data_IF_758948596137
#
_entry.id   IF_758948596137
#
_cell.length_a   1.000
_cell.length_b   1.000
_cell.length_c   1.000
_cell.angle_alpha   90.00
_cell.angle_beta   90.00
_cell.angle_gamma   90.00
#
_symmetry.space_group_name_H-M   'P 1'
#
loop_
_entity.id
_entity.type
_entity.pdbx_description
1 polymer ?
#
# COMPACT_ATOMS: atom_id res chain seq x y z
N UNK A 1 -17.77 5.41 -12.79
CA UNK A 1 -17.18 5.90 -11.73
C UNK A 1 -15.65 5.39 -11.88
N UNK A 2 -14.16 5.98 -12.09
CA UNK A 2 -13.39 5.35 -11.82
C UNK A 2 -13.18 4.08 -10.96
N UNK A 3 -12.60 3.06 -10.80
CA UNK A 3 -11.78 2.43 -9.96
C UNK A 3 -10.93 2.92 -9.11
N UNK A 4 -10.96 3.09 -8.39
CA UNK A 4 -10.04 3.55 -7.25
C UNK A 4 -9.84 2.60 -6.15
N UNK A 5 -8.11 2.91 -6.29
CA UNK A 5 -7.51 1.87 -5.15
C UNK A 5 -7.57 2.33 -3.82
N UNK A 6 -7.88 1.45 -2.76
CA UNK A 6 -7.47 1.87 -1.32
C UNK A 6 -6.24 1.69 -0.82
N UNK A 7 -5.65 2.73 -0.64
CA UNK A 7 -4.41 2.91 0.40
C UNK A 7 -3.99 1.57 1.44
N UNK A 8 -3.35 1.08 1.51
CA UNK A 8 -2.78 0.34 2.66
C UNK A 8 -1.29 0.01 3.15
N UNK A 9 -1.16 -0.56 4.47
CA UNK A 9 0.35 -0.48 4.52
C UNK A 9 1.54 -1.23 3.93
N UNK A 10 2.21 -0.03 4.16
CA UNK A 10 3.62 -0.19 2.99
C UNK A 10 3.70 0.25 1.67
N UNK A 11 1.85 1.34 1.56
CA UNK A 11 2.13 1.53 0.28
C UNK A 11 3.22 3.02 -0.04
N UNK A 12 3.94 3.04 -0.89
CA UNK A 12 4.86 4.21 -1.22
C UNK A 12 4.45 5.49 -1.58
N UNK A 13 5.09 6.22 -0.46
CA UNK A 13 4.84 8.16 -0.53
C UNK A 13 5.97 8.35 -1.11
N UNK A 14 5.44 9.79 -1.79
CA UNK A 14 6.45 10.96 -2.47
C UNK A 14 6.30 12.03 -1.76
N UNK A 15 7.62 12.83 -1.62
CA UNK A 15 6.85 14.57 -1.04
C UNK A 15 6.87 14.63 -2.58
N UNK A 16 6.76 15.86 -3.46
CA UNK A 16 6.63 16.70 -4.57
C UNK A 16 8.03 17.47 -4.57
N UNK A 17 8.69 17.54 -3.03
CA UNK A 17 9.53 18.87 -2.71
C UNK A 17 10.83 17.57 -1.84
N UNK A 18 10.58 16.58 -1.60
CA UNK A 18 11.61 15.30 -1.72
C UNK A 18 12.00 14.66 -2.81
N UNK A 19 13.52 14.12 -1.96
CA UNK A 19 14.40 13.53 -3.31
C UNK A 19 14.30 11.76 -2.94
N UNK A 20 13.73 11.14 -2.07
CA UNK A 20 13.43 9.70 -1.64
C UNK A 20 12.24 9.33 -1.23
N UNK A 21 11.39 8.58 -1.27
CA UNK A 21 10.74 7.58 -1.19
C UNK A 21 10.22 6.77 0.07
N UNK A 22 9.45 6.86 1.17
CA UNK A 22 9.48 6.15 1.98
C UNK A 22 8.14 5.06 1.68
N UNK A 23 7.69 4.52 3.05
CA UNK A 23 6.25 3.95 3.41
C UNK A 23 5.57 3.89 4.38
N UNK A 24 4.21 3.98 4.26
CA UNK A 24 3.22 4.58 4.98
C UNK A 24 2.92 3.49 6.44
N UNK A 25 3.36 4.01 7.56
CA UNK A 25 2.78 2.79 8.28
C UNK A 25 1.48 3.08 9.17
N UNK A 26 0.66 2.66 9.03
CA UNK A 26 -1.02 2.73 9.67
C UNK A 26 -0.71 1.91 11.40
N UNK A 27 -1.17 2.86 11.89
CA UNK A 27 -0.70 2.91 13.48
C UNK A 27 -1.68 3.21 14.11
N UNK A 28 -3.09 3.77 13.81
CA UNK A 28 -4.36 3.89 13.82
C UNK A 28 -5.58 2.52 14.11
N UNK A 29 -5.30 2.01 13.12
CA UNK A 29 -6.03 0.51 13.48
C UNK A 29 -5.56 -0.91 13.19
N UNK A 30 -6.20 -1.69 13.50
CA UNK A 30 -5.57 -2.91 13.54
C UNK A 30 -6.61 -4.07 13.19
N UNK A 31 -7.71 -3.59 12.67
CA UNK A 31 -8.81 -4.74 12.22
C UNK A 31 -9.56 -4.77 10.84
N UNK A 32 -9.08 -3.85 10.34
CA UNK A 32 -9.24 -3.54 8.66
C UNK A 32 -8.64 -3.51 7.69
N UNK A 33 -8.51 -4.76 7.39
CA UNK A 33 -7.77 -5.49 5.93
C UNK A 33 -8.18 -5.11 4.66
N UNK A 34 -7.38 -4.98 3.94
CA UNK A 34 -7.95 -5.52 2.38
C UNK A 34 -6.77 -6.36 1.72
N UNK A 35 -7.28 -7.43 0.73
CA UNK A 35 -6.50 -8.13 -0.37
C UNK A 35 -5.70 -9.10 0.18
N UNK A 36 -5.75 -9.47 1.49
CA UNK A 36 -4.87 -9.70 2.53
C UNK A 36 -5.84 -10.95 3.35
N UNK A 37 -5.44 -12.38 2.84
CA UNK A 37 -6.26 -14.16 3.05
C UNK A 37 -6.16 -14.11 4.64
N UNK A 38 -4.83 -13.81 4.99
CA UNK A 38 -4.97 -14.03 6.73
C UNK A 38 -4.83 -12.73 7.42
N UNK A 39 -5.42 -11.56 6.85
CA UNK A 39 -6.04 -10.48 7.42
C UNK A 39 -4.66 -10.32 8.61
N UNK A 40 -3.62 -9.98 8.45
CA UNK A 40 -2.55 -9.58 9.05
C UNK A 40 -1.66 -8.36 8.75
N UNK A 41 -1.47 -8.13 7.20
CA UNK A 41 0.03 -7.32 6.91
C UNK A 41 -0.70 -5.95 6.37
N UNK A 42 -2.01 -5.72 5.35
CA UNK A 42 -2.13 -5.22 4.21
C UNK A 42 -3.36 -4.51 5.38
N UNK A 43 -3.12 -3.48 6.20
CA UNK A 43 -3.76 -2.62 7.05
C UNK A 43 -4.29 -1.34 6.37
N UNK A 44 -5.98 -1.31 6.00
CA UNK A 44 -5.90 0.03 5.04
C UNK A 44 -5.95 1.27 6.19
N UNK A 45 -5.08 2.18 5.42
CA UNK A 45 -4.64 3.53 6.01
C UNK A 45 -6.11 4.49 6.15
N UNK A 46 -6.41 5.51 6.99
CA UNK A 46 -6.84 6.09 6.78
C UNK A 46 -6.49 7.69 7.74
N UNK A 47 -7.29 8.77 7.22
CA UNK A 47 -6.96 10.18 7.30
C UNK A 47 -6.48 10.35 9.25
N UNK A 48 -6.82 9.96 9.74
CA UNK A 48 -6.10 9.44 10.81
C UNK A 48 -5.01 9.30 11.18
N UNK A 49 -4.13 8.74 10.31
CA UNK A 49 -2.82 7.96 10.61
C UNK A 49 -2.09 9.66 10.13
N UNK A 50 -1.61 10.48 10.59
CA UNK A 50 -0.95 11.82 10.40
C UNK A 50 0.17 12.11 11.61
N UNK A 51 1.41 12.71 11.69
CA UNK A 51 2.18 12.75 12.43
C UNK A 51 3.84 11.92 12.15
N UNK A 52 4.54 11.24 12.48
CA UNK A 52 5.21 10.49 12.00
C UNK A 52 5.32 9.11 11.98
N UNK A 53 4.29 8.81 10.68
CA UNK A 53 4.07 7.31 10.40
C UNK A 53 4.26 6.94 9.50
N UNK A 54 5.61 7.28 8.74
CA UNK A 54 6.87 6.47 8.00
C UNK A 54 7.66 5.76 8.24
N UNK A 55 7.86 4.67 7.89
CA UNK A 55 8.92 3.76 8.21
C UNK A 55 10.48 4.66 8.57
N UNK A 56 11.05 5.28 7.55
CA UNK A 56 12.20 6.13 7.67
C UNK A 56 12.02 7.46 8.18
N UNK A 57 10.61 8.06 8.22
CA UNK A 57 10.63 9.11 8.61
C UNK A 57 11.35 10.42 7.84
N UNK A 58 11.75 10.33 6.21
CA UNK A 58 11.89 11.45 5.85
C UNK A 58 11.96 10.93 4.23
N UNK A 59 11.86 11.97 3.60
CA UNK A 59 11.57 11.77 1.99
C UNK A 59 12.85 12.58 1.34
N UNK A 60 14.41 12.07 2.22
CA UNK A 60 15.77 12.76 1.84
C UNK A 60 15.84 14.34 2.29
N UNK A 61 16.00 14.80 0.98
CA UNK A 61 16.28 16.32 0.70
C UNK A 61 15.00 16.96 0.81
N UNK A 62 14.59 18.49 1.12
CA UNK A 62 13.57 19.35 1.14
C UNK A 62 13.97 20.02 0.28
N UNK A 63 13.26 20.40 -0.93
CA UNK A 63 14.00 21.70 -1.81
C UNK A 63 13.46 22.97 -1.26
N UNK A 64 12.12 22.80 -0.28
CA UNK A 64 11.68 23.99 0.36
C UNK A 64 12.68 24.36 1.69
N UNK A 65 13.63 23.77 2.06
CA UNK A 65 14.15 24.08 2.94
C UNK A 65 15.78 24.17 2.73
N UNK A 66 16.46 25.41 1.76
CA UNK A 66 17.63 25.80 1.64
C UNK A 66 18.41 25.95 2.86
N UNK A 67 19.49 25.45 1.70
CA UNK A 67 20.63 25.82 3.47
C UNK A 67 22.11 26.55 2.72
N UNK A 68 23.02 26.81 2.92
CA UNK A 68 24.21 27.39 2.42
C UNK A 68 25.23 26.27 1.73
N UNK A 69 24.86 25.03 2.31
CA UNK A 69 25.55 23.85 1.36
C UNK A 69 24.97 22.82 1.18
N UNK A 70 23.38 22.64 0.75
CA UNK A 70 22.64 22.02 0.13
C UNK A 70 20.85 22.35 0.68
N UNK A 71 20.33 21.32 1.28
CA UNK A 71 19.08 21.20 1.54
C UNK A 71 18.68 20.85 3.12
N UNK A 72 17.89 21.05 3.64
CA UNK A 72 17.72 20.66 4.99
C UNK A 72 17.30 18.85 5.18
N UNK A 73 17.38 17.59 5.31
CA UNK A 73 16.56 16.55 5.84
C UNK A 73 14.55 16.88 5.21
N UNK A 74 14.05 16.44 4.45
CA UNK A 74 12.40 16.60 4.50
C UNK A 74 12.06 15.33 5.65
N UNK A 75 11.93 16.10 6.55
CA UNK A 75 10.99 15.05 7.81
C UNK A 75 9.62 15.34 7.80
N UNK A 76 9.04 14.65 7.26
CA UNK A 76 7.35 14.64 6.72
C UNK A 76 6.62 14.77 7.81
N UNK A 77 6.52 15.51 9.15
CA UNK A 77 5.50 16.09 10.01
C UNK A 77 3.98 16.13 9.44
N UNK A 78 3.42 14.78 9.07
CA UNK A 78 2.16 15.15 8.29
C UNK A 78 0.89 15.58 8.89
N UNK A 79 0.01 16.99 8.57
CA UNK A 79 -0.40 17.55 9.48
C UNK A 79 -2.15 16.75 9.18
N UNK A 80 -2.43 16.82 7.86
CA UNK A 80 -3.05 16.39 7.66
C UNK A 80 -3.65 15.56 5.96
N UNK A 81 -4.68 14.74 5.87
CA UNK A 81 -5.13 13.94 4.26
C UNK A 81 -6.11 14.71 3.62
N UNK A 82 -6.09 14.97 2.70
CA UNK A 82 -6.87 15.42 1.70
C UNK A 82 -7.20 14.49 0.11
N UNK A 83 -8.55 14.64 -0.10
CA UNK A 83 -9.35 13.91 -1.22
C UNK A 83 -9.39 12.52 -0.69
N UNK A 84 -10.00 12.16 0.65
CA UNK A 84 -10.36 10.91 1.53
C UNK A 84 -11.54 10.26 0.67
N UNK A 85 -12.13 8.95 1.36
CA UNK A 85 -13.08 8.54 0.30
C UNK A 85 -13.84 8.33 1.38
N UNK A 86 -15.06 9.62 1.27
CA UNK A 86 -16.31 9.86 2.59
C UNK A 86 -17.09 8.45 2.81
N UNK A 87 -17.30 7.95 1.92
CA UNK A 87 -18.51 6.58 2.68
C UNK A 87 -18.12 5.64 3.28
N UNK A 88 -17.08 5.44 3.25
CA UNK A 88 -16.52 4.30 3.97
C UNK A 88 -15.51 5.24 5.26
N UNK A 89 -16.11 4.68 6.64
CA UNK A 89 -15.17 5.09 7.85
C UNK A 89 -15.20 4.11 8.73
N UNK A 90 -13.83 3.68 8.96
CA UNK A 90 -13.25 2.75 9.97
C UNK A 90 -13.77 3.20 11.34
N UNK A 91 -13.62 2.31 12.08
CA UNK A 91 -13.59 1.86 13.52
C UNK A 91 -12.60 3.20 14.09
N UNK A 92 -12.36 3.62 13.52
CA UNK A 92 -11.31 4.68 14.31
C UNK A 92 -12.04 6.07 13.75
N UNK A 93 -13.09 6.08 13.17
CA UNK A 93 -13.70 6.98 13.09
C UNK A 93 -13.02 7.88 11.94
N UNK A 94 -12.07 7.08 10.84
CA UNK A 94 -10.69 7.64 9.87
C UNK A 94 -11.99 6.98 8.57
N UNK A 95 -12.19 7.93 7.57
CA UNK A 95 -12.52 7.77 6.38
C UNK A 95 -10.74 7.43 5.55
N UNK A 96 -11.31 6.47 4.46
CA UNK A 96 -9.71 5.89 3.86
C UNK A 96 -9.44 6.32 3.38
N UNK A 97 -8.04 6.10 2.59
CA UNK A 97 -7.33 7.28 1.78
C UNK A 97 -7.23 6.21 0.81
N UNK A 98 -7.36 6.94 -0.48
CA UNK A 98 -7.58 6.19 -1.87
C UNK A 98 -6.06 6.95 -2.97
N UNK A 99 -6.03 6.67 -3.72
CA UNK A 99 -4.53 6.63 -4.08
C UNK A 99 -4.70 8.34 -5.13
N UNK A 100 -5.47 9.01 -4.82
CA UNK A 100 -5.48 10.63 -5.19
C UNK A 100 -5.66 10.97 -4.07
N UNK A 101 -5.44 10.47 -2.90
CA UNK A 101 -5.17 11.34 -1.61
C UNK A 101 -3.88 11.76 -1.37
N UNK A 102 -4.15 13.06 -0.88
CA UNK A 102 -2.78 13.86 -0.60
C UNK A 102 -2.27 14.38 0.53
N UNK A 103 -1.18 13.99 1.45
CA UNK A 103 -0.73 14.98 2.35
C UNK A 103 -0.87 15.72 2.27
N UNK A 104 -0.45 16.72 3.49
CA UNK A 104 0.01 18.20 3.85
C UNK A 104 1.24 17.67 4.86
N UNK A 105 2.39 18.52 4.65
CA UNK A 105 2.99 18.43 6.04
C UNK A 105 3.33 20.31 6.40
N UNK A 106 3.73 19.81 7.77
CA UNK A 106 3.94 21.36 8.43
C UNK A 106 4.92 22.52 7.73
N UNK A 107 5.55 21.94 6.62
CA UNK A 107 6.80 22.80 5.90
C UNK A 107 6.45 23.77 4.95
N UNK A 108 5.38 22.42 4.10
CA UNK A 108 4.72 23.29 2.60
C UNK A 108 3.76 23.79 3.06
N UNK A 109 2.75 23.58 3.67
CA UNK A 109 1.42 24.10 4.20
C UNK A 109 0.16 24.08 3.05
N UNK A 110 0.99 22.95 2.13
CA UNK A 110 0.05 22.42 0.89
C UNK A 110 -0.11 21.38 0.44
N UNK A 111 -0.95 20.50 -0.14
CA UNK A 111 -1.06 19.12 -0.12
C UNK A 111 0.39 18.62 -1.46
N UNK A 112 1.25 17.99 -0.39
CA UNK A 112 2.71 18.11 -1.09
C UNK A 112 3.39 16.35 -1.25
N UNK A 113 2.58 15.44 -0.13
CA UNK A 113 2.96 13.82 -0.23
C UNK A 113 1.78 13.56 -1.19
N UNK A 114 2.37 12.29 -2.27
CA UNK A 114 1.26 11.29 -3.22
C UNK A 114 1.86 10.18 -2.89
N UNK A 115 0.94 9.39 -3.27
CA UNK A 115 0.98 8.05 -3.34
C UNK A 115 1.62 7.85 -4.41
N UNK A 116 2.74 7.29 -4.77
CA UNK A 116 3.41 6.35 -5.79
C UNK A 116 2.38 5.01 -6.01
N UNK A 117 2.48 4.27 -5.37
CA UNK A 117 1.92 3.26 -4.81
C UNK A 117 1.14 3.27 -3.75
N UNK A 118 -0.13 2.51 -4.06
CA UNK A 118 -1.01 1.88 -3.11
C UNK A 118 -0.65 1.37 -1.90
N UNK A 119 0.38 0.12 -2.19
CA UNK A 119 0.77 -0.66 -1.22
C UNK A 119 -0.37 -2.08 -1.67
N UNK A 120 -1.30 -2.03 -2.25
CA UNK A 120 -2.23 -3.13 -2.54
C UNK A 120 -1.43 -4.18 -3.69
N UNK A 121 -1.52 -5.31 -3.15
CA UNK A 121 -1.16 -6.30 -4.17
C UNK A 121 -2.27 -7.56 -4.32
N UNK A 122 -2.69 -7.89 -5.42
CA UNK A 122 -3.59 -9.04 -5.44
C UNK A 122 -3.23 -10.25 -5.16
N UNK A 123 -3.91 -10.99 -4.31
CA UNK A 123 -3.47 -12.08 -3.72
C UNK A 123 -5.03 -13.07 -3.79
N UNK A 124 -4.31 -13.71 -4.94
CA UNK A 124 -5.57 -14.38 -5.60
C UNK A 124 -6.41 -15.51 -3.99
N UNK A 125 -7.66 -15.85 -4.33
CA UNK A 125 -8.24 -16.71 -3.41
C UNK A 125 -8.15 -18.08 -3.83
N UNK A 126 -8.83 -18.74 -3.04
CA UNK A 126 -8.64 -20.74 -3.62
C UNK A 126 -9.77 -20.56 -4.33
N UNK A 127 -10.90 -19.53 -3.93
CA UNK A 127 -12.32 -19.09 -4.83
C UNK A 127 -11.58 -18.75 -6.56
N UNK A 128 -11.01 -17.89 -6.62
CA UNK A 128 -10.49 -17.01 -7.48
C UNK A 128 -9.93 -18.35 -8.25
N UNK A 129 -9.21 -19.48 -8.25
CA UNK A 129 -8.49 -20.39 -8.60
C UNK A 129 -9.31 -21.60 -8.93
N UNK A 130 -10.32 -21.73 -8.15
CA UNK A 130 -11.55 -22.72 -8.50
C UNK A 130 -12.08 -22.28 -9.80
N UNK A 131 -12.75 -21.28 -9.44
CA UNK A 131 -13.41 -20.43 -10.73
C UNK A 131 -12.92 -19.68 -12.13
N UNK A 132 -11.73 -20.10 -12.10
CA UNK A 132 -10.66 -19.86 -13.07
C UNK A 132 -10.58 -20.72 -14.12
N UNK A 133 -10.88 -20.45 -15.65
CA UNK A 133 -11.01 -21.05 -16.41
C UNK A 133 -10.18 -21.92 -16.73
N UNK A 134 -9.87 -23.21 -16.81
CA UNK A 134 -8.86 -24.12 -17.33
C UNK A 134 -7.99 -23.93 -18.36
N UNK A 135 -8.44 -23.72 -19.45
CA UNK A 135 -7.68 -23.71 -21.27
C UNK A 135 -7.61 -22.61 -20.67
N UNK A 136 -7.73 -21.32 -20.14
CA UNK A 136 -7.03 -20.15 -20.26
C UNK A 136 -5.85 -20.34 -19.62
N UNK A 137 -5.85 -20.88 -18.26
CA UNK A 137 -5.21 -20.81 -17.25
C UNK A 137 -4.13 -21.63 -18.12
N UNK A 138 -4.04 -22.82 -18.64
CA UNK A 138 -3.07 -24.10 -19.24
C UNK A 138 -2.54 -23.36 -20.23
N UNK A 139 -3.19 -22.09 -20.92
CA UNK A 139 -2.26 -21.33 -22.18
C UNK A 139 -1.50 -20.74 -21.36
N UNK A 140 -1.85 -19.69 -20.49
CA UNK A 140 -1.37 -18.22 -19.64
C UNK A 140 0.20 -19.16 -19.19
N UNK A 141 0.05 -20.60 -18.24
CA UNK A 141 0.79 -21.03 -17.23
C UNK A 141 0.99 -22.57 -17.32
N UNK A 142 1.47 -22.94 -18.89
CA UNK A 142 1.46 -24.73 -19.45
C UNK A 142 2.03 -24.84 -18.40
N UNK A 143 2.90 -24.53 -17.53
CA UNK A 143 4.21 -25.57 -16.39
C UNK A 143 3.14 -25.49 -14.56
N UNK A 144 2.46 -24.92 -14.49
CA UNK A 144 1.81 -25.40 -13.08
C UNK A 144 0.51 -25.06 -13.73
N UNK A 145 -0.17 -26.16 -13.02
CA UNK A 145 -1.93 -26.36 -12.68
C UNK A 145 -1.94 -25.67 -11.07
N UNK A 146 -2.62 -24.46 -11.56
CA UNK A 146 -3.09 -23.57 -10.62
C UNK A 146 -3.79 -24.28 -9.36
N UNK A 147 -5.03 -25.65 -9.78
CA UNK A 147 -5.70 -25.87 -8.80
C UNK A 147 -4.84 -27.10 -7.98
N UNK A 148 -3.77 -27.58 -8.60
CA UNK A 148 -2.69 -28.50 -7.75
C UNK A 148 -1.72 -27.85 -6.97
N UNK A 149 -1.61 -26.65 -7.34
CA UNK A 149 -0.55 -25.80 -6.52
C UNK A 149 -0.45 -26.67 -4.84
N UNK A 150 -1.90 -26.43 -4.09
CA UNK A 150 -1.50 -26.38 -2.36
C UNK A 150 -1.51 -28.16 -2.39
N UNK A 151 -1.59 -29.53 -3.59
CA UNK A 151 -1.16 -30.42 -3.18
C UNK A 151 0.47 -31.01 -2.88
N UNK A 152 0.51 -31.29 -1.87
CA UNK A 152 2.09 -31.28 -1.26
C UNK A 152 3.07 -32.19 -2.15
N UNK A 153 3.88 -31.84 -2.47
CA UNK A 153 5.04 -32.75 -3.43
C UNK A 153 4.91 -33.00 -4.76
N UNK A 154 5.36 -32.06 -5.70
CA UNK A 154 5.09 -32.79 -7.24
C UNK A 154 6.25 -33.59 -7.63
N UNK A 155 6.78 -34.19 -6.81
CA UNK A 155 7.41 -35.19 -6.91
C UNK A 155 7.13 -36.66 -6.03
N UNK A 156 6.19 -36.68 -5.29
CA UNK A 156 5.87 -37.61 -4.49
C UNK A 156 5.04 -38.98 -5.42
N UNK A 157 4.99 -38.94 -6.65
CA UNK A 157 5.02 -39.95 -7.69
C UNK A 157 6.05 -40.40 -8.61
N UNK A 158 7.36 -39.83 -7.84
CA UNK A 158 8.34 -40.30 -8.59
C UNK A 158 9.08 -41.63 -8.43
N UNK A 159 8.42 -41.68 -6.78
CA UNK A 159 9.63 -42.69 -6.13
C UNK A 159 10.72 -42.99 -6.50
N UNK A 160 11.60 -42.05 -6.28
CA UNK A 160 12.45 -42.34 -6.94
C UNK A 160 13.60 -42.78 -5.52
N UNK A 161 13.78 -43.74 -5.64
CA UNK A 161 15.05 -44.23 -4.62
C UNK A 161 16.17 -44.09 -5.58
#
# INVERSE_FOLDING_TARGET
>A
MSQKEITVQGATCQCQFGTATDKLKVLTQQKHYVNDKDGAQKLIASHVDIGMTFEKNTFGQCKLQPTPGGFKPCLPALTEWKGMYKEMVLINNGQVLVEDSKGVCTISGSPCILFAKTGQKGQPSQQNIDNADEEQQSQINPLVNMKELDKADFYKFLNAE
#
